data_IF_326821948792
#
_entry.id   IF_326821948792
#
_cell.length_a   1.000
_cell.length_b   1.000
_cell.length_c   1.000
_cell.angle_alpha   90.00
_cell.angle_beta   90.00
_cell.angle_gamma   90.00
#
_symmetry.space_group_name_H-M   'P 1'
#
loop_
_entity.id
_entity.type
_entity.pdbx_description
1 polymer ?
#
# COMPACT_ATOMS: atom_id res chain seq x y z
N UNK A 1 60.54 73.37 4.97
CA UNK A 1 59.40 72.70 4.37
C UNK A 1 59.58 71.34 4.59
N UNK A 2 58.35 70.74 5.65
CA UNK A 2 58.68 69.40 6.55
C UNK A 2 58.88 68.14 6.35
N UNK A 3 59.59 67.74 6.97
CA UNK A 3 60.07 66.31 6.78
C UNK A 3 58.99 65.85 7.87
N UNK A 4 57.93 64.95 6.82
CA UNK A 4 56.44 64.55 7.62
C UNK A 4 56.99 63.09 7.50
N UNK A 5 57.01 63.47 8.77
CA UNK A 5 57.02 62.08 9.87
C UNK A 5 56.00 60.74 9.56
N UNK A 6 56.12 59.88 8.87
CA UNK A 6 55.29 58.57 8.95
C UNK A 6 55.29 57.62 9.40
N UNK A 7 53.75 57.76 10.49
CA UNK A 7 53.22 57.62 11.81
C UNK A 7 53.17 56.27 11.64
N UNK A 8 54.00 54.92 11.98
CA UNK A 8 53.14 53.08 11.92
C UNK A 8 52.09 53.43 12.65
N UNK A 9 50.79 53.25 12.39
CA UNK A 9 49.80 52.45 12.75
C UNK A 9 49.48 50.97 12.82
N UNK A 10 49.97 50.62 14.16
CA UNK A 10 49.77 49.35 14.38
C UNK A 10 48.68 48.95 14.25
N UNK A 11 48.04 48.46 13.25
CA UNK A 11 46.65 47.95 12.88
C UNK A 11 46.57 46.34 13.50
N UNK A 12 45.98 46.10 14.01
CA UNK A 12 45.31 44.33 14.16
C UNK A 12 44.34 43.93 13.42
N UNK A 13 44.89 42.82 12.41
CA UNK A 13 43.85 42.19 11.76
C UNK A 13 43.87 40.73 12.11
N UNK A 14 42.00 41.31 12.46
CA UNK A 14 41.51 40.36 13.10
C UNK A 14 40.72 38.97 12.03
N UNK A 15 41.44 38.15 11.81
CA UNK A 15 40.48 37.33 10.58
C UNK A 15 39.57 36.20 11.36
N UNK A 16 38.47 36.49 11.22
CA UNK A 16 36.90 35.85 11.60
C UNK A 16 36.66 34.85 10.77
N UNK A 17 36.74 34.01 10.88
CA UNK A 17 36.28 32.86 10.44
C UNK A 17 35.20 32.16 10.80
N UNK A 18 33.68 32.40 10.17
CA UNK A 18 32.73 32.02 10.63
C UNK A 18 31.72 30.83 10.05
N UNK A 19 31.43 29.61 10.30
CA UNK A 19 31.05 28.76 9.75
C UNK A 19 29.18 28.91 9.79
N UNK A 20 28.94 28.27 8.31
CA UNK A 20 27.32 28.18 9.01
C UNK A 20 26.71 26.93 9.77
N UNK A 21 26.29 27.51 10.75
CA UNK A 21 25.50 26.67 11.87
C UNK A 21 23.96 26.60 11.50
N UNK A 22 23.42 25.09 10.80
CA UNK A 22 22.01 24.66 10.73
C UNK A 22 21.56 24.21 12.45
N UNK A 23 20.65 24.82 12.64
CA UNK A 23 20.31 25.42 13.80
C UNK A 23 19.83 23.62 14.63
N UNK A 24 20.02 23.42 15.62
CA UNK A 24 19.97 21.99 16.25
C UNK A 24 18.53 21.68 16.25
N UNK A 25 17.37 22.26 16.36
CA UNK A 25 15.96 21.69 15.95
C UNK A 25 16.05 21.65 14.35
N UNK A 26 16.26 22.09 13.22
CA UNK A 26 16.41 21.89 12.07
C UNK A 26 17.23 20.43 11.75
N UNK A 27 18.10 20.28 12.38
CA UNK A 27 19.57 19.08 12.33
C UNK A 27 18.77 17.98 12.44
N UNK A 28 18.03 18.03 13.81
CA UNK A 28 17.18 16.47 14.19
C UNK A 28 15.67 16.39 14.17
N UNK A 29 15.21 17.38 13.33
CA UNK A 29 14.24 17.32 13.10
C UNK A 29 14.16 16.23 11.20
N UNK A 30 15.34 16.94 10.69
CA UNK A 30 15.47 16.35 9.38
C UNK A 30 15.78 14.89 9.66
N UNK A 31 16.55 14.25 10.40
CA UNK A 31 17.28 12.89 11.09
C UNK A 31 15.92 12.23 11.17
N UNK A 32 15.08 12.81 12.34
CA UNK A 32 14.06 11.98 12.60
C UNK A 32 12.90 11.81 11.29
N UNK A 33 12.81 12.71 10.40
CA UNK A 33 11.48 12.15 9.28
C UNK A 33 12.42 11.53 8.23
N UNK A 34 13.58 11.40 8.03
CA UNK A 34 14.18 10.74 7.46
C UNK A 34 13.87 9.07 7.59
N UNK A 35 14.43 8.98 8.99
CA UNK A 35 13.75 7.65 10.06
C UNK A 35 12.50 7.34 9.70
N UNK A 36 11.89 8.36 9.97
CA UNK A 36 10.19 8.10 9.88
C UNK A 36 9.52 7.42 8.51
N UNK A 37 10.36 8.50 7.26
CA UNK A 37 9.78 8.22 5.82
C UNK A 37 10.30 6.81 5.30
N UNK A 38 11.89 6.38 6.10
CA UNK A 38 12.19 5.00 5.67
C UNK A 38 10.60 3.88 6.54
N UNK A 39 10.72 4.34 7.72
CA UNK A 39 10.10 2.97 8.41
C UNK A 39 8.36 2.78 8.13
N UNK A 40 7.90 4.13 7.76
CA UNK A 40 6.56 3.93 7.14
C UNK A 40 6.62 3.10 5.39
N UNK A 41 7.88 3.61 4.76
CA UNK A 41 8.09 2.67 3.48
C UNK A 41 7.93 1.38 3.59
N UNK A 42 8.98 0.87 4.53
CA UNK A 42 8.94 -0.46 4.93
C UNK A 42 7.71 -1.11 5.01
N UNK A 43 7.10 -0.61 6.74
CA UNK A 43 6.12 -1.20 7.02
C UNK A 43 4.90 -1.41 6.12
N UNK A 44 4.93 -0.60 4.88
CA UNK A 44 3.96 -0.26 3.76
C UNK A 44 3.60 -1.46 2.91
N UNK A 45 5.06 -1.68 2.70
CA UNK A 45 5.23 -2.54 1.96
C UNK A 45 5.18 -4.12 2.52
N UNK A 46 5.53 -4.29 3.83
CA UNK A 46 5.68 -5.22 4.62
C UNK A 46 4.07 -5.45 4.68
N UNK A 47 3.19 -4.89 4.98
CA UNK A 47 1.70 -4.73 4.86
C UNK A 47 1.00 -5.45 3.93
N UNK A 48 1.41 -4.89 2.47
CA UNK A 48 1.11 -4.82 1.41
C UNK A 48 1.47 -6.80 1.01
N UNK A 49 2.73 -6.89 1.30
CA UNK A 49 3.11 -8.24 1.42
C UNK A 49 2.00 -9.62 2.40
N UNK A 50 2.18 -8.78 3.29
CA UNK A 50 1.24 -9.64 4.03
C UNK A 50 -0.07 -9.85 3.44
N UNK A 51 -0.61 -9.14 2.73
CA UNK A 51 -1.99 -9.06 2.67
C UNK A 51 -2.55 -9.91 1.17
N UNK A 52 -1.26 -10.22 0.66
CA UNK A 52 -1.51 -10.72 -0.37
C UNK A 52 -1.69 -12.84 -0.18
N UNK A 53 -0.78 -13.06 0.95
CA UNK A 53 -0.77 -14.09 1.53
C UNK A 53 -1.48 -14.34 2.09
N UNK A 54 -1.86 -13.79 3.21
CA UNK A 54 -3.62 -13.49 4.03
C UNK A 54 -4.35 -14.00 3.71
N UNK A 55 -4.80 -15.81 4.69
CA UNK A 55 -6.52 -15.84 4.52
C UNK A 55 -6.39 -16.99 3.33
N UNK A 56 -4.89 -17.11 2.74
CA UNK A 56 -4.95 -18.75 1.72
C UNK A 56 -5.45 -19.40 1.51
N UNK A 57 -5.83 -20.22 3.02
CA UNK A 57 -6.34 -21.29 3.38
C UNK A 57 -7.52 -20.82 4.14
N UNK A 58 -8.18 -19.44 3.91
CA UNK A 58 -9.94 -19.41 3.62
C UNK A 58 -10.04 -19.64 2.36
N UNK A 59 -9.68 -19.37 1.16
CA UNK A 59 -9.90 -19.58 0.06
C UNK A 59 -10.12 -21.21 -0.73
N UNK A 60 -8.82 -22.14 -0.12
CA UNK A 60 -9.38 -23.34 -0.69
C UNK A 60 -10.31 -24.41 -0.61
N UNK A 61 -11.35 -23.30 0.04
CA UNK A 61 -12.63 -24.63 -0.23
C UNK A 61 -13.24 -23.52 -1.58
N UNK A 62 -13.27 -22.54 -2.04
CA UNK A 62 -13.43 -22.31 -3.64
C UNK A 62 -12.75 -22.83 -4.44
N UNK A 63 -11.37 -22.09 -4.36
CA UNK A 63 -10.41 -22.43 -5.94
C UNK A 63 -9.71 -24.05 -5.83
N UNK A 64 -9.82 -24.94 -4.38
CA UNK A 64 -9.51 -25.99 -4.74
C UNK A 64 -10.85 -27.37 -4.92
N UNK A 65 -11.40 -26.88 -5.96
CA UNK A 65 -13.01 -27.44 -6.13
C UNK A 65 -12.46 -29.05 -7.21
N UNK A 66 -12.92 -30.09 -7.00
CA UNK A 66 -12.51 -30.97 -7.72
C UNK A 66 -13.57 -31.22 -9.00
N UNK A 67 -14.51 -30.65 -8.99
CA UNK A 67 -15.18 -30.32 -10.68
C UNK A 67 -16.09 -29.20 -10.38
N UNK A 68 -15.91 -28.56 -11.37
CA UNK A 68 -16.36 -26.73 -11.37
C UNK A 68 -17.73 -26.72 -12.35
N UNK A 69 -17.85 -27.81 -12.90
CA UNK A 69 -19.17 -28.07 -14.29
C UNK A 69 -20.80 -27.58 -13.46
N UNK A 70 -20.76 -28.14 -12.85
CA UNK A 70 -22.46 -28.18 -12.45
C UNK A 70 -22.45 -26.17 -12.21
N UNK A 71 -21.59 -25.82 -11.37
CA UNK A 71 -21.52 -24.10 -11.37
C UNK A 71 -21.44 -23.85 -12.33
N UNK A 72 -20.40 -23.86 -13.06
CA UNK A 72 -20.86 -23.40 -14.84
C UNK A 72 -21.66 -23.43 -15.02
N UNK A 73 -22.37 -24.66 -15.11
CA UNK A 73 -23.80 -24.41 -15.87
C UNK A 73 -24.57 -24.14 -15.65
N UNK A 74 -25.03 -23.91 -14.03
CA UNK A 74 -26.00 -22.69 -13.68
C UNK A 74 -25.41 -21.15 -13.91
N UNK A 75 -23.76 -20.85 -13.98
CA UNK A 75 -24.22 -19.64 -14.23
C UNK A 75 -24.35 -19.47 -15.27
N UNK A 76 -24.14 -20.59 -16.85
CA UNK A 76 -24.88 -20.54 -18.45
C UNK A 76 -26.34 -20.25 -18.01
N UNK A 77 -26.89 -20.96 -17.46
CA UNK A 77 -28.40 -20.99 -17.05
C UNK A 77 -29.03 -19.54 -16.64
N UNK A 78 -28.26 -19.33 -15.68
CA UNK A 78 -28.36 -17.25 -15.56
C UNK A 78 -28.29 -16.37 -16.81
N UNK A 79 -27.50 -16.48 -17.40
CA UNK A 79 -26.75 -15.57 -18.47
C UNK A 79 -28.14 -16.12 -19.51
N UNK A 80 -28.55 -17.29 -20.07
CA UNK A 80 -29.70 -17.67 -20.90
C UNK A 80 -30.54 -16.95 -20.19
N UNK A 81 -31.23 -16.76 -19.16
CA UNK A 81 -32.20 -16.53 -18.48
C UNK A 81 -32.59 -14.82 -18.67
N UNK A 82 -31.48 -14.37 -18.81
CA UNK A 82 -31.54 -12.94 -18.76
C UNK A 82 -32.06 -12.75 -20.42
N UNK A 83 -31.32 -13.50 -20.99
CA UNK A 83 -31.14 -12.85 -22.69
C UNK A 83 -32.64 -13.15 -23.28
N UNK A 84 -33.34 -14.43 -22.55
CA UNK A 84 -34.89 -14.65 -22.69
C UNK A 84 -36.17 -14.02 -21.84
N UNK A 85 -35.14 -13.10 -20.95
CA UNK A 85 -36.40 -12.48 -19.87
C UNK A 85 -36.69 -12.63 -19.08
N UNK A 86 -36.31 -13.93 -18.78
CA UNK A 86 -36.83 -14.96 -17.60
C UNK A 86 -36.83 -14.73 -16.32
N UNK A 87 -37.24 -13.55 -15.79
CA UNK A 87 -37.22 -13.27 -14.34
C UNK A 87 -37.26 -14.45 -12.71
N UNK A 88 -38.46 -15.03 -13.76
CA UNK A 88 -38.46 -16.28 -12.84
C UNK A 88 -37.69 -17.58 -12.16
N UNK A 89 -37.03 -17.51 -14.12
CA UNK A 89 -36.26 -18.53 -14.06
C UNK A 89 -34.65 -18.40 -13.63
N UNK A 90 -34.19 -17.13 -13.78
CA UNK A 90 -33.00 -16.47 -13.60
C UNK A 90 -33.03 -16.11 -12.17
N UNK A 91 -34.18 -16.17 -10.91
CA UNK A 91 -33.93 -16.07 -9.31
C UNK A 91 -34.26 -17.33 -9.52
N UNK A 92 -34.47 -18.35 -9.63
CA UNK A 92 -34.20 -19.79 -9.22
C UNK A 92 -32.83 -19.99 -9.31
N UNK A 93 -32.23 -20.05 -10.36
CA UNK A 93 -31.04 -20.43 -10.63
C UNK A 93 -29.71 -19.87 -9.70
N UNK A 94 -30.22 -18.21 -9.65
CA UNK A 94 -29.60 -17.20 -8.54
C UNK A 94 -29.41 -17.86 -7.27
N UNK A 95 -31.00 -18.15 -6.48
CA UNK A 95 -31.24 -18.73 -5.37
C UNK A 95 -30.32 -20.33 -5.04
N UNK A 96 -30.49 -21.31 -5.97
CA UNK A 96 -29.96 -22.12 -6.20
C UNK A 96 -28.25 -21.75 -5.74
N UNK A 97 -27.67 -20.86 -6.81
CA UNK A 97 -26.53 -20.72 -6.91
C UNK A 97 -25.64 -20.15 -5.20
N UNK A 98 -26.54 -19.01 -4.53
CA UNK A 98 -26.53 -18.80 -3.23
C UNK A 98 -26.43 -20.06 -2.58
N UNK A 99 -27.30 -20.83 -2.45
CA UNK A 99 -27.28 -22.20 -1.97
C UNK A 99 -26.19 -23.05 -1.57
N UNK A 100 -25.48 -23.37 -2.78
CA UNK A 100 -24.44 -23.87 -3.24
C UNK A 100 -23.50 -23.26 -2.23
N UNK A 101 -23.08 -21.83 -2.35
CA UNK A 101 -22.17 -21.52 -1.91
C UNK A 101 -22.12 -21.09 -0.37
N UNK A 102 -23.27 -21.27 0.46
CA UNK A 102 -24.34 -21.35 1.74
C UNK A 102 -23.57 -23.12 2.18
N UNK A 103 -23.48 -24.05 1.68
CA UNK A 103 -23.13 -25.15 1.90
C UNK A 103 -21.84 -25.75 1.13
N UNK A 104 -20.71 -25.37 1.89
CA UNK A 104 -19.25 -26.68 1.76
C UNK A 104 -19.94 -27.80 1.17
N UNK A 105 -20.23 -28.77 1.93
CA UNK A 105 -21.09 -29.89 1.64
C UNK A 105 -21.38 -30.01 0.12
N UNK A 106 -22.47 -28.96 -0.14
CA UNK A 106 -23.81 -29.26 -1.51
C UNK A 106 -22.79 -28.79 -2.31
N UNK A 107 -21.47 -28.25 -2.34
CA UNK A 107 -19.77 -27.72 -3.11
C UNK A 107 -19.40 -28.70 -3.84
N UNK A 108 -19.07 -30.07 -2.74
CA UNK A 108 -17.78 -30.96 -2.86
C UNK A 108 -18.62 -32.36 -3.61
N UNK A 109 -20.03 -32.67 -3.41
CA UNK A 109 -21.38 -33.82 -3.52
C UNK A 109 -21.11 -33.55 -4.82
#
# INVERSE_FOLDING_TARGET
MARKKVKEEQSLVMLVYNEEVIGSFFGNALQLSVVGLYATIVIAIGRFLRIIFDRISQRVMYEELPNTRQLFEICEGIFIAQQEGDLVREKQLYDLLILMYRSPEALIK
#
